data_IF_999066669770
#
_entry.id   IF_999066669770
#
_cell.length_a   1.000
_cell.length_b   1.000
_cell.length_c   1.000
_cell.angle_alpha   90.00
_cell.angle_beta   90.00
_cell.angle_gamma   90.00
#
_symmetry.space_group_name_H-M   'P 1'
#
loop_
_entity.id
_entity.type
_entity.pdbx_description
1 polymer ?
#
# COMPACT_ATOMS: atom_id res chain seq x y z
N UNK A 1 -16.41 23.30 17.93
CA UNK A 1 -17.54 21.55 17.76
C UNK A 1 -18.83 22.06 18.52
N UNK A 2 -19.96 21.51 17.71
CA UNK A 2 -20.82 21.94 18.63
C UNK A 2 -21.67 20.80 19.49
N UNK A 3 -22.47 20.90 20.56
CA UNK A 3 -22.90 19.58 21.22
C UNK A 3 -23.52 18.40 19.99
N UNK A 4 -24.50 19.32 19.22
CA UNK A 4 -24.76 17.95 17.95
C UNK A 4 -23.84 16.62 17.80
N UNK A 5 -22.71 17.76 17.05
CA UNK A 5 -21.26 16.71 16.63
C UNK A 5 -20.86 15.58 17.57
N UNK A 6 -20.85 16.20 18.80
CA UNK A 6 -20.79 14.96 19.78
C UNK A 6 -21.67 14.28 20.16
N UNK A 7 -22.68 14.26 19.95
CA UNK A 7 -23.80 13.65 20.30
C UNK A 7 -23.96 12.34 19.12
N UNK A 8 -23.78 12.80 17.91
CA UNK A 8 -24.09 11.83 17.10
C UNK A 8 -22.81 10.78 16.91
N UNK A 9 -21.53 11.43 17.79
CA UNK A 9 -20.71 10.71 17.53
C UNK A 9 -20.51 9.44 19.07
N UNK A 10 -21.34 9.68 20.17
CA UNK A 10 -21.23 8.70 21.34
C UNK A 10 -21.60 7.33 20.96
N UNK A 11 -22.19 7.05 20.11
CA UNK A 11 -22.58 5.67 19.94
C UNK A 11 -21.01 4.85 19.37
N UNK A 12 -20.71 5.73 18.12
CA UNK A 12 -19.12 5.03 17.70
C UNK A 12 -18.29 4.95 18.87
N UNK A 13 -18.48 5.55 20.25
CA UNK A 13 -17.17 6.31 20.87
C UNK A 13 -17.12 5.02 21.94
N UNK A 14 -18.76 4.47 22.01
CA UNK A 14 -19.14 3.44 22.77
C UNK A 14 -18.89 2.35 22.26
N UNK A 15 -18.81 1.82 20.86
CA UNK A 15 -18.59 0.61 20.49
C UNK A 15 -17.10 0.42 19.89
N UNK A 16 -16.00 1.05 20.28
CA UNK A 16 -14.79 1.97 20.31
C UNK A 16 -14.48 1.90 18.65
N UNK A 17 -15.75 2.31 17.83
CA UNK A 17 -15.34 2.47 16.50
C UNK A 17 -15.01 4.02 15.87
N UNK A 18 -13.88 5.14 16.93
CA UNK A 18 -13.58 6.16 16.71
C UNK A 18 -12.11 5.89 16.91
N UNK A 19 -11.51 6.61 16.66
CA UNK A 19 -9.81 6.79 16.31
C UNK A 19 -9.85 7.76 17.93
N UNK A 20 -8.21 7.19 18.62
CA UNK A 20 -8.22 7.83 19.96
C UNK A 20 -7.78 9.08 19.97
N UNK A 21 -7.64 9.67 18.86
CA UNK A 21 -7.81 11.47 19.20
C UNK A 21 -9.31 12.09 18.93
N UNK A 22 -9.98 11.45 18.35
CA UNK A 22 -11.56 11.74 18.48
C UNK A 22 -11.99 11.40 19.86
N UNK A 23 -11.47 10.14 20.27
CA UNK A 23 -12.21 9.54 21.67
C UNK A 23 -11.84 10.71 23.02
N UNK A 24 -10.36 11.20 22.78
CA UNK A 24 -9.56 12.23 23.44
C UNK A 24 -10.50 13.12 23.73
N UNK A 25 -11.12 13.79 22.84
CA UNK A 25 -11.94 15.41 22.36
C UNK A 25 -13.04 15.07 23.07
N UNK A 26 -13.58 13.83 22.97
CA UNK A 26 -15.09 13.05 23.32
C UNK A 26 -15.02 13.17 24.59
N UNK A 27 -14.26 12.72 25.35
CA UNK A 27 -13.58 12.52 27.10
C UNK A 27 -13.31 13.91 27.55
N UNK A 28 -12.68 14.81 26.90
CA UNK A 28 -12.84 16.13 27.70
C UNK A 28 -13.99 16.88 27.32
N UNK A 29 -14.98 16.84 26.61
CA UNK A 29 -15.97 17.32 26.20
C UNK A 29 -17.15 16.65 27.16
N UNK A 30 -17.15 15.58 27.17
CA UNK A 30 -18.12 14.97 28.90
C UNK A 30 -17.29 15.32 30.21
N UNK A 31 -16.16 16.02 30.09
CA UNK A 31 -15.72 16.39 31.65
C UNK A 31 -16.20 18.02 31.44
N UNK A 32 -16.91 18.72 30.53
CA UNK A 32 -17.31 20.13 30.36
C UNK A 32 -19.03 20.26 30.02
N UNK A 33 -19.22 19.56 29.56
CA UNK A 33 -20.84 19.45 29.27
C UNK A 33 -21.49 18.18 29.95
N UNK A 34 -22.13 18.78 31.00
CA UNK A 34 -23.46 17.86 32.21
C UNK A 34 -24.47 16.93 30.97
N UNK A 35 -24.54 18.33 29.96
CA UNK A 35 -26.42 17.33 28.95
C UNK A 35 -25.64 16.01 28.10
N UNK A 36 -23.99 16.27 27.79
CA UNK A 36 -24.02 15.29 26.86
C UNK A 36 -23.17 13.57 27.49
N UNK A 37 -22.82 14.39 28.95
CA UNK A 37 -22.41 12.88 29.99
C UNK A 37 -23.80 12.28 30.21
N UNK A 38 -25.28 13.39 30.33
CA UNK A 38 -26.34 12.42 31.10
C UNK A 38 -26.61 11.66 29.58
N UNK A 39 -26.66 12.25 28.23
CA UNK A 39 -26.57 11.07 27.44
C UNK A 39 -25.78 9.67 27.66
N UNK A 40 -25.15 9.72 27.99
CA UNK A 40 -23.72 8.97 27.77
C UNK A 40 -24.00 8.01 28.76
N UNK A 41 -24.72 8.63 29.98
CA UNK A 41 -24.81 7.46 31.14
C UNK A 41 -26.24 6.89 30.25
N UNK A 42 -27.37 7.43 30.24
CA UNK A 42 -28.70 6.91 29.16
C UNK A 42 -28.09 5.88 28.20
N UNK A 43 -27.60 6.04 27.42
CA UNK A 43 -26.72 4.82 26.58
C UNK A 43 -26.48 4.06 27.07
N UNK A 44 -25.54 4.18 28.27
CA UNK A 44 -24.65 3.25 29.22
C UNK A 44 -25.46 1.83 29.51
N UNK A 45 -26.42 2.46 30.37
CA UNK A 45 -27.90 2.12 30.68
C UNK A 45 -28.56 1.25 30.19
N UNK A 46 -28.93 1.32 28.75
CA UNK A 46 -29.93 0.93 27.62
C UNK A 46 -28.69 -0.17 27.12
N UNK A 47 -27.59 0.01 27.10
CA UNK A 47 -26.59 -1.04 26.46
C UNK A 47 -26.65 -2.59 27.87
N UNK A 48 -26.44 -1.99 28.54
CA UNK A 48 -26.41 -2.73 29.87
C UNK A 48 -27.68 -3.67 30.07
N UNK A 49 -28.63 -2.67 30.05
CA UNK A 49 -30.17 -3.61 30.20
C UNK A 49 -30.39 -4.76 29.09
N UNK A 50 -29.21 -4.50 27.75
CA UNK A 50 -29.44 -5.12 26.38
C UNK A 50 -28.63 -6.35 27.42
N UNK A 51 -27.28 -6.22 27.53
CA UNK A 51 -26.12 -7.63 27.97
C UNK A 51 -26.57 -8.69 28.88
N UNK A 52 -27.76 -8.19 29.86
CA UNK A 52 -28.64 -8.68 30.59
C UNK A 52 -29.40 -9.80 29.35
N UNK A 53 -29.66 -9.93 28.32
CA UNK A 53 -30.60 -10.58 27.51
C UNK A 53 -29.90 -11.74 27.35
N UNK A 54 -30.62 -13.00 28.20
CA UNK A 54 -30.23 -14.66 28.26
C UNK A 54 -29.33 -14.66 26.63
N UNK A 55 -28.44 -15.28 26.98
CA UNK A 55 -27.75 -16.05 25.74
C UNK A 55 -28.79 -17.51 25.43
N UNK A 56 -29.42 -17.69 24.42
CA UNK A 56 -30.56 -18.15 24.10
C UNK A 56 -30.31 -20.10 23.95
N UNK A 57 -30.60 -20.17 25.23
CA UNK A 57 -30.55 -21.68 25.54
C UNK A 57 -30.14 -22.73 23.94
N UNK A 58 -28.87 -22.72 24.12
CA UNK A 58 -28.71 -24.05 22.66
C UNK A 58 -28.09 -22.91 21.72
N UNK A 59 -27.70 -21.65 22.03
CA UNK A 59 -26.66 -20.91 21.10
C UNK A 59 -25.98 -21.26 19.78
N UNK A 60 -24.97 -22.40 20.49
CA UNK A 60 -24.40 -23.64 19.41
C UNK A 60 -25.04 -24.03 18.70
N UNK A 61 -26.21 -24.88 19.00
CA UNK A 61 -27.22 -25.06 18.03
C UNK A 61 -28.12 -24.18 16.70
N UNK A 62 -28.27 -23.38 17.48
CA UNK A 62 -28.54 -22.00 16.38
C UNK A 62 -27.90 -21.53 15.78
N UNK A 63 -26.45 -21.87 15.90
CA UNK A 63 -25.17 -21.20 15.38
C UNK A 63 -25.13 -22.61 13.68
N UNK A 64 -25.21 -23.50 14.73
CA UNK A 64 -25.10 -24.28 13.58
C UNK A 64 -26.29 -24.28 12.30
N UNK A 65 -27.44 -24.30 12.70
CA UNK A 65 -28.90 -24.29 11.86
C UNK A 65 -28.51 -22.33 10.84
N UNK A 66 -27.87 -21.41 11.66
CA UNK A 66 -27.99 -20.36 10.65
C UNK A 66 -26.50 -20.77 9.80
N UNK A 67 -25.63 -21.50 9.92
CA UNK A 67 -24.42 -22.08 9.25
C UNK A 67 -24.32 -22.92 8.07
N UNK A 68 -25.51 -23.57 8.18
CA UNK A 68 -26.17 -24.62 7.44
C UNK A 68 -27.24 -24.10 6.38
N UNK A 69 -27.88 -22.76 7.09
CA UNK A 69 -28.83 -22.27 6.28
C UNK A 69 -27.90 -21.17 4.93
N UNK A 70 -27.07 -20.87 5.43
CA UNK A 70 -25.96 -20.08 5.05
C UNK A 70 -25.21 -20.88 3.97
N UNK A 71 -24.73 -21.98 4.35
CA UNK A 71 -24.18 -22.85 3.31
C UNK A 71 -24.97 -23.52 2.36
N UNK A 72 -26.39 -23.57 2.26
CA UNK A 72 -27.16 -24.06 1.93
C UNK A 72 -27.91 -22.89 0.52
N UNK A 73 -28.06 -22.10 1.00
CA UNK A 73 -28.29 -20.55 0.29
C UNK A 73 -27.31 -19.97 -0.54
N UNK A 74 -25.73 -20.26 -0.36
CA UNK A 74 -24.97 -20.13 -1.41
C UNK A 74 -24.90 -21.35 -1.96
N UNK A 75 -25.56 -21.15 -3.04
CA UNK A 75 -25.49 -22.03 -4.46
C UNK A 75 -23.97 -22.29 -4.60
N UNK A 76 -23.72 -23.67 -4.96
CA UNK A 76 -22.60 -24.20 -6.01
C UNK A 76 -23.19 -23.39 -6.77
N UNK A 77 -22.34 -22.81 -7.60
CA UNK A 77 -22.48 -22.45 -9.38
C UNK A 77 -23.33 -23.53 -9.73
N UNK A 78 -24.80 -22.62 -10.08
CA UNK A 78 -26.16 -24.09 -10.22
C UNK A 78 -25.13 -24.58 -11.65
N UNK A 79 -24.31 -26.31 -11.36
CA UNK A 79 -24.21 -26.65 -12.34
C UNK A 79 -25.75 -27.38 -12.75
N UNK A 80 -26.12 -26.18 -13.97
CA UNK A 80 -26.87 -26.73 -15.02
C UNK A 80 -26.53 -27.64 -15.04
N UNK A 81 -27.51 -29.03 -14.90
CA UNK A 81 -27.51 -30.36 -15.89
C UNK A 81 -27.32 -29.86 -17.08
N UNK A 82 -26.63 -30.16 -18.07
CA UNK A 82 -27.25 -29.91 -19.74
C UNK A 82 -28.27 -30.84 -20.07
N UNK A 83 -29.96 -30.56 -19.89
CA UNK A 83 -30.56 -30.55 -20.87
C UNK A 83 -29.75 -30.78 -22.38
N UNK A 84 -30.20 -31.38 -22.81
CA UNK A 84 -29.66 -32.01 -24.04
C UNK A 84 -30.49 -31.21 -25.68
N UNK A 85 -29.43 -29.75 -25.36
CA UNK A 85 -30.06 -29.04 -26.37
C UNK A 85 -29.28 -28.99 -27.43
N UNK A 86 -29.25 -29.19 -28.63
CA UNK A 86 -28.82 -29.32 -29.85
C UNK A 86 -27.80 -28.24 -29.96
N UNK A 87 -26.33 -28.88 -29.89
CA UNK A 87 -25.71 -27.76 -30.13
C UNK A 87 -25.42 -26.28 -30.84
N UNK A 88 -24.97 -25.21 -30.55
CA UNK A 88 -24.75 -24.48 -31.24
C UNK A 88 -23.17 -24.38 -31.52
N UNK A 89 -22.50 -24.57 -32.97
CA UNK A 89 -21.54 -24.58 -33.36
C UNK A 89 -20.88 -23.35 -33.41
N UNK A 90 -20.28 -22.94 -32.54
CA UNK A 90 -19.51 -22.20 -32.11
C UNK A 90 -18.23 -22.13 -32.77
N UNK A 91 -17.83 -21.18 -33.94
CA UNK A 91 -16.95 -21.94 -34.89
C UNK A 91 -15.74 -21.30 -34.26
N UNK A 92 -14.59 -21.66 -34.44
CA UNK A 92 -12.95 -21.98 -33.62
C UNK A 92 -12.62 -20.75 -33.97
N UNK A 93 -13.21 -19.43 -34.71
CA UNK A 93 -12.78 -17.88 -34.86
C UNK A 93 -13.34 -17.07 -33.57
N UNK A 94 -14.78 -17.94 -33.78
CA UNK A 94 -15.61 -16.88 -32.39
C UNK A 94 -14.99 -17.03 -30.65
N UNK A 95 -14.10 -18.14 -30.46
CA UNK A 95 -13.19 -18.31 -29.47
C UNK A 95 -12.19 -17.81 -29.28
N UNK A 96 -11.58 -17.40 -30.47
CA UNK A 96 -10.04 -16.57 -30.42
C UNK A 96 -10.70 -14.94 -30.45
N UNK A 97 -11.58 -14.44 -31.28
CA UNK A 97 -11.99 -12.95 -30.87
C UNK A 97 -12.85 -12.99 -29.56
N UNK A 98 -13.01 -13.99 -28.55
CA UNK A 98 -13.60 -13.38 -27.54
C UNK A 98 -12.08 -13.42 -26.62
N UNK A 99 -11.16 -14.15 -26.98
CA UNK A 99 -10.28 -14.49 -25.62
C UNK A 99 -9.46 -13.47 -26.20
N UNK A 100 -9.09 -12.59 -27.55
CA UNK A 100 -8.47 -11.54 -27.82
C UNK A 100 -9.13 -9.95 -27.29
N UNK A 101 -10.39 -10.17 -26.77
CA UNK A 101 -10.88 -9.18 -26.60
C UNK A 101 -11.35 -9.08 -24.70
N UNK A 102 -11.13 -10.19 -24.12
CA UNK A 102 -10.95 -10.36 -22.50
C UNK A 102 -9.31 -10.16 -22.87
N UNK A 103 -8.40 -10.09 -22.84
CA UNK A 103 -7.02 -9.87 -23.07
C UNK A 103 -6.72 -8.39 -23.17
N UNK A 104 -7.30 -7.74 -23.97
CA UNK A 104 -7.88 -5.98 -24.21
C UNK A 104 -7.85 -5.67 -22.90
N UNK A 105 -9.49 -6.09 -22.86
CA UNK A 105 -10.37 -5.12 -22.10
C UNK A 105 -9.73 -5.83 -20.52
N UNK A 106 -8.72 -6.95 -20.06
CA UNK A 106 -8.46 -6.76 -19.23
C UNK A 106 -6.68 -6.05 -18.90
N UNK A 107 -6.43 -5.87 -19.85
CA UNK A 107 -5.01 -5.18 -20.01
C UNK A 107 -5.53 -3.44 -20.21
N UNK A 108 -6.25 -2.84 -20.48
CA UNK A 108 -7.13 -1.03 -20.38
C UNK A 108 -7.23 -1.29 -19.11
N UNK A 109 -8.03 -2.60 -18.30
CA UNK A 109 -8.77 -2.24 -17.07
C UNK A 109 -7.53 -2.10 -15.93
N UNK A 110 -6.26 -2.96 -16.16
CA UNK A 110 -5.40 -2.85 -14.95
C UNK A 110 -4.27 -1.25 -15.29
N UNK A 111 -4.30 -0.97 -16.47
CA UNK A 111 -3.81 0.03 -16.97
C UNK A 111 -4.38 1.71 -16.46
N UNK A 112 -5.83 1.77 -16.37
CA UNK A 112 -6.76 2.23 -16.12
C UNK A 112 -6.76 2.25 -14.09
N UNK A 113 -6.73 1.33 -14.15
CA UNK A 113 -6.71 0.79 -12.44
C UNK A 113 -5.60 1.47 -12.04
N UNK A 114 -4.67 1.58 -12.40
CA UNK A 114 -3.33 2.26 -11.89
C UNK A 114 -3.16 3.70 -11.87
N UNK A 115 -3.26 4.11 -13.37
CA UNK A 115 -3.59 5.53 -13.77
C UNK A 115 -4.32 6.10 -12.76
N UNK A 116 -5.49 5.61 -12.15
CA UNK A 116 -6.86 6.16 -11.77
C UNK A 116 -7.00 6.46 -10.25
N UNK A 117 -6.39 4.91 -9.74
CA UNK A 117 -5.99 4.68 -8.12
C UNK A 117 -4.77 5.13 -7.45
N UNK A 118 -4.09 5.40 -8.65
CA UNK A 118 -2.13 5.06 -7.36
C UNK A 118 -2.07 6.32 -6.91
N UNK A 119 -3.04 7.15 -6.27
CA UNK A 119 -2.98 8.10 -5.14
C UNK A 119 -3.78 7.64 -4.03
N UNK A 120 -3.38 6.81 -3.13
CA UNK A 120 -3.43 7.01 -1.69
C UNK A 120 -3.06 5.37 -0.65
N UNK A 121 -2.33 4.26 -1.82
CA UNK A 121 -1.49 2.98 -1.09
C UNK A 121 -0.54 2.96 -1.08
N UNK A 122 0.37 4.14 -0.82
CA UNK A 122 1.98 4.13 -0.16
C UNK A 122 2.26 4.52 1.20
N UNK A 123 1.11 4.99 2.06
CA UNK A 123 1.42 4.57 3.38
C UNK A 123 1.13 3.71 4.97
N UNK A 124 0.73 2.75 4.35
CA UNK A 124 0.44 1.86 5.47
C UNK A 124 1.30 0.42 4.87
N UNK A 125 2.05 0.27 3.81
CA UNK A 125 2.97 -0.84 3.30
C UNK A 125 4.29 -0.43 4.57
N UNK A 126 4.64 0.82 4.94
CA UNK A 126 6.02 0.74 5.31
C UNK A 126 6.09 0.53 6.59
N UNK A 127 4.93 0.19 7.54
CA UNK A 127 5.05 0.18 8.90
C UNK A 127 4.65 -1.40 9.23
N UNK A 128 4.44 -2.21 8.34
CA UNK A 128 4.56 -3.88 8.94
C UNK A 128 6.45 -4.33 8.91
N UNK A 129 7.07 -4.40 9.64
CA UNK A 129 8.60 -4.96 9.39
C UNK A 129 7.47 -6.18 9.38
N UNK A 130 8.47 -7.30 8.78
CA UNK A 130 8.98 -8.44 9.60
C UNK A 130 8.02 -9.63 9.52
N UNK A 131 6.87 -10.39 8.68
CA UNK A 131 7.30 -11.52 8.17
C UNK A 131 7.21 -11.55 7.07
N UNK A 132 8.01 -12.18 5.76
CA UNK A 132 8.36 -12.83 4.97
C UNK A 132 7.29 -13.94 4.95
N UNK A 133 6.26 -14.26 4.33
CA UNK A 133 5.14 -15.98 4.15
C UNK A 133 6.20 -16.74 2.77
N UNK A 134 6.06 -17.70 3.49
CA UNK A 134 6.79 -19.06 2.85
C UNK A 134 6.45 -18.87 1.60
N UNK A 135 5.04 -17.98 1.52
CA UNK A 135 3.67 -18.38 -0.27
C UNK A 135 5.00 -16.65 -0.60
N UNK A 136 5.27 -15.56 -0.09
CA UNK A 136 6.02 -14.84 -0.94
C UNK A 136 7.10 -15.23 -1.34
N UNK A 137 8.04 -16.38 -1.11
CA UNK A 137 9.40 -16.60 -1.48
C UNK A 137 8.98 -17.83 -2.80
N UNK A 138 7.49 -18.75 -2.78
CA UNK A 138 7.57 -19.50 -3.58
C UNK A 138 6.61 -18.21 -5.13
N UNK A 139 5.95 -17.04 -4.63
CA UNK A 139 5.38 -16.61 -5.77
C UNK A 139 6.27 -15.78 -6.22
N UNK A 140 7.66 -15.14 -5.69
CA UNK A 140 9.32 -14.81 -6.58
C UNK A 140 9.67 -15.75 -7.68
N UNK A 141 9.75 -17.20 -6.98
CA UNK A 141 10.35 -18.39 -7.82
C UNK A 141 9.45 -18.29 -8.93
N UNK A 142 8.31 -18.05 -8.81
CA UNK A 142 7.33 -18.56 -10.31
C UNK A 142 7.42 -17.31 -10.78
N UNK A 143 8.32 -16.28 -10.60
CA UNK A 143 8.05 -14.57 -11.53
C UNK A 143 6.46 -14.41 -11.69
N UNK A 144 5.42 -14.75 -10.47
CA UNK A 144 4.35 -13.98 -10.19
C UNK A 144 4.45 -12.45 -9.65
N UNK A 145 5.13 -12.39 -8.38
CA UNK A 145 6.03 -10.55 -7.98
C UNK A 145 7.38 -10.54 -8.38
N UNK A 146 7.63 -9.80 -8.51
CA UNK A 146 9.22 -8.81 -8.81
C UNK A 146 9.89 -9.30 -7.42
N UNK A 147 10.91 -10.28 -7.49
CA UNK A 147 11.67 -10.01 -6.60
C UNK A 147 12.44 -8.50 -5.60
N UNK A 148 12.42 -8.70 -4.43
CA UNK A 148 12.95 -7.40 -3.65
C UNK A 148 14.79 -6.77 -4.14
N UNK A 149 15.06 -7.55 -4.94
CA UNK A 149 16.45 -7.49 -4.93
C UNK A 149 15.91 -6.61 -6.71
N UNK A 150 14.28 -7.53 -7.52
CA UNK A 150 14.20 -6.76 -9.03
C UNK A 150 13.65 -5.27 -8.45
N UNK A 151 13.12 -5.10 -7.54
CA UNK A 151 12.10 -4.15 -7.10
C UNK A 151 13.69 -2.78 -6.99
N UNK A 152 14.45 -3.75 -5.89
CA UNK A 152 15.75 -2.74 -6.14
C UNK A 152 16.32 -2.03 -7.49
N UNK A 153 16.67 -2.62 -8.06
CA UNK A 153 17.45 -2.67 -9.41
C UNK A 153 16.63 -1.69 -10.16
N UNK A 154 15.23 -1.93 -10.23
CA UNK A 154 14.56 -0.78 -10.82
C UNK A 154 14.45 0.57 -10.40
N UNK A 155 14.67 0.35 -8.84
CA UNK A 155 14.84 2.06 -8.40
C UNK A 155 16.04 2.47 -8.61
N UNK A 156 17.38 1.60 -8.64
CA UNK A 156 18.80 2.53 -9.01
C UNK A 156 18.33 2.67 -10.54
N UNK A 157 18.13 1.99 -11.23
CA UNK A 157 17.91 2.21 -13.04
C UNK A 157 17.05 3.42 -13.00
N UNK A 158 16.02 3.73 -12.45
CA UNK A 158 15.58 5.29 -12.44
C UNK A 158 16.29 6.03 -11.64
N UNK A 159 16.93 5.97 -10.83
CA UNK A 159 18.26 6.79 -10.14
C UNK A 159 18.54 7.45 -11.01
N UNK A 160 19.48 6.38 -12.00
CA UNK A 160 20.89 6.93 -12.50
C UNK A 160 20.29 7.64 -13.67
N UNK A 161 19.25 7.30 -14.40
CA UNK A 161 18.71 8.39 -15.32
C UNK A 161 18.93 9.50 -14.96
N UNK A 162 17.93 10.06 -14.17
CA UNK A 162 18.02 11.41 -13.13
C UNK A 162 18.87 11.76 -12.87
N UNK A 163 20.20 11.03 -12.08
CA UNK A 163 21.75 11.75 -12.23
C UNK A 163 22.04 11.64 -13.82
N UNK A 164 21.84 10.99 -14.59
CA UNK A 164 22.37 11.22 -16.21
C UNK A 164 21.94 12.80 -16.55
N UNK A 165 20.88 12.67 -16.63
CA UNK A 165 19.91 14.16 -16.83
C UNK A 165 20.82 15.06 -16.18
N UNK A 166 20.93 15.37 -14.99
CA UNK A 166 21.59 16.46 -13.93
C UNK A 166 22.60 16.84 -14.33
N UNK A 167 23.74 15.40 -14.61
CA UNK A 167 25.73 15.39 -15.03
C UNK A 167 25.28 16.49 -16.06
N UNK A 168 24.50 15.97 -17.24
CA UNK A 168 25.09 16.43 -18.79
C UNK A 168 24.15 18.10 -18.56
N UNK A 169 23.29 18.27 -17.50
CA UNK A 169 23.09 19.79 -17.61
C UNK A 169 24.61 20.75 -16.56
N UNK A 170 24.68 20.04 -15.78
CA UNK A 170 26.23 20.67 -14.80
C UNK A 170 27.21 21.30 -15.55
N UNK A 171 27.59 19.53 -16.85
CA UNK A 171 28.41 20.00 -17.47
C UNK A 171 28.50 20.82 -18.23
N UNK A 172 27.51 21.09 -19.25
CA UNK A 172 27.00 22.11 -19.75
C UNK A 172 26.96 23.96 -19.02
N UNK A 173 26.82 23.84 -17.93
CA UNK A 173 27.38 24.89 -17.31
C UNK A 173 28.54 24.94 -16.47
N UNK A 174 29.55 23.84 -16.45
CA UNK A 174 30.82 24.30 -15.50
C UNK A 174 31.58 24.89 -16.38
N UNK A 175 31.19 25.47 -17.37
CA UNK A 175 32.29 26.27 -17.80
C UNK A 175 32.02 28.16 -17.66
N UNK A 176 30.64 28.02 -16.96
CA UNK A 176 30.29 29.83 -16.54
C UNK A 176 30.84 29.39 -14.74
N UNK A 177 31.29 28.49 -14.42
CA UNK A 177 31.49 28.61 -13.28
C UNK A 177 32.93 29.00 -13.26
N UNK A 178 33.68 29.70 -11.31
CA UNK A 178 34.84 30.10 -11.24
C UNK A 178 35.26 28.61 -10.53
N UNK A 179 36.69 28.68 -10.38
CA UNK A 179 37.85 27.89 -10.09
C UNK A 179 37.20 27.16 -8.93
N UNK A 180 36.92 27.81 -7.63
CA UNK A 180 36.53 27.37 -6.39
C UNK A 180 35.37 26.33 -6.48
N UNK A 181 34.31 26.75 -6.75
CA UNK A 181 32.84 26.24 -7.62
C UNK A 181 33.01 24.61 -7.72
N UNK A 182 34.31 24.86 -9.27
CA UNK A 182 34.90 23.57 -9.70
C UNK A 182 35.12 22.88 -9.22
N UNK A 183 36.51 22.89 -8.43
CA UNK A 183 37.40 22.65 -7.55
C UNK A 183 35.80 21.91 -5.78
N UNK A 184 35.22 22.97 -6.04
CA UNK A 184 34.08 22.15 -4.89
C UNK A 184 33.51 21.11 -4.88
N UNK A 185 32.36 21.25 -6.44
CA UNK A 185 31.84 20.37 -6.68
C UNK A 185 32.63 19.15 -6.83
N UNK A 186 34.12 19.00 -7.76
CA UNK A 186 34.85 18.42 -7.85
C UNK A 186 34.95 17.34 -6.98
N UNK A 187 35.35 17.99 -5.45
CA UNK A 187 35.39 16.72 -4.53
C UNK A 187 34.38 16.34 -3.41
N UNK A 188 33.35 17.15 -4.00
CA UNK A 188 32.30 16.45 -3.13
C UNK A 188 31.53 15.31 -4.23
N UNK A 189 31.49 15.42 -5.54
CA UNK A 189 31.40 14.60 -6.45
C UNK A 189 32.53 13.25 -6.17
N UNK A 190 33.54 13.41 -6.30
CA UNK A 190 34.48 12.56 -5.38
C UNK A 190 34.34 11.64 -4.94
N UNK A 191 34.22 12.14 -3.73
CA UNK A 191 33.73 11.38 -1.92
C UNK A 191 32.56 10.93 -2.22
N UNK A 192 31.38 11.00 -3.27
CA UNK A 192 30.23 10.78 -3.36
C UNK A 192 30.10 8.97 -4.23
N UNK A 193 31.20 9.54 -5.43
CA UNK A 193 31.68 8.35 -6.11
C UNK A 193 32.13 7.32 -5.25
N UNK A 194 33.40 7.39 -4.51
CA UNK A 194 33.74 6.10 -3.44
C UNK A 194 32.86 5.88 -2.79
N UNK A 195 32.30 6.54 -1.79
CA UNK A 195 31.07 5.89 -1.29
C UNK A 195 29.70 4.66 -2.27
N UNK A 196 29.60 5.48 -3.26
CA UNK A 196 29.14 4.70 -3.88
C UNK A 196 29.58 2.96 -5.01
N UNK A 197 30.85 3.31 -4.56
CA UNK A 197 31.24 2.39 -5.23
C UNK A 197 31.67 1.12 -4.02
N UNK A 198 32.04 1.68 -2.73
CA UNK A 198 31.81 0.74 -1.57
C UNK A 198 30.46 0.04 -1.37
N UNK A 199 29.98 0.80 -1.71
CA UNK A 199 28.11 -0.07 -1.25
C UNK A 199 27.79 -1.09 -2.32
N UNK A 200 28.41 -0.53 -3.66
CA UNK A 200 28.23 -1.37 -5.14
C UNK A 200 29.03 -2.97 -4.25
N UNK A 201 30.00 -2.77 -3.97
CA UNK A 201 30.82 -3.95 -4.43
C UNK A 201 30.40 -4.70 -3.17
N UNK A 202 30.09 -4.07 -1.78
CA UNK A 202 29.91 -4.51 -0.64
C UNK A 202 28.05 -5.09 -1.17
N UNK A 203 27.20 -5.04 -2.00
CA UNK A 203 26.33 -5.36 -2.42
C UNK A 203 26.18 -6.71 -3.88
N UNK A 204 27.13 -6.37 -4.36
CA UNK A 204 27.83 -7.64 -5.49
C UNK A 204 28.27 -8.57 -4.72
N UNK A 205 28.66 -8.85 -3.64
CA UNK A 205 29.14 -9.31 -2.48
C UNK A 205 28.32 -10.77 -1.22
N UNK A 206 27.32 -9.41 -1.08
CA UNK A 206 26.25 -9.87 -0.49
C UNK A 206 24.91 -8.80 -0.83
N UNK A 207 24.22 -9.89 -1.68
CA UNK A 207 22.93 -8.96 -2.41
C UNK A 207 21.73 -8.95 -1.72
N UNK A 208 21.82 -9.64 -0.20
CA UNK A 208 20.84 -9.87 0.91
C UNK A 208 21.00 -8.72 1.80
N UNK A 209 22.08 -7.84 1.97
CA UNK A 209 22.57 -7.04 3.13
C UNK A 209 21.77 -5.58 2.62
N UNK A 210 20.19 -5.71 3.24
CA UNK A 210 19.47 -4.79 3.52
C UNK A 210 20.02 -3.29 3.82
N UNK A 211 21.17 -3.53 4.76
CA UNK A 211 21.75 -2.14 4.86
C UNK A 211 22.69 -1.28 4.12
N UNK A 212 23.54 -2.24 3.45
CA UNK A 212 23.72 -1.61 2.12
C UNK A 212 22.95 -1.29 0.81
N UNK A 213 21.93 -2.03 1.19
CA UNK A 213 21.27 -1.28 0.26
C UNK A 213 20.12 -0.06 0.16
N UNK A 214 20.19 0.20 1.70
CA UNK A 214 19.56 1.53 2.03
C UNK A 214 20.57 2.71 2.19
N UNK A 215 21.62 2.56 2.11
CA UNK A 215 22.74 3.24 2.00
C UNK A 215 23.20 3.70 0.67
N UNK A 216 23.32 2.80 0.03
CA UNK A 216 23.46 3.40 -1.15
C UNK A 216 22.62 3.33 -2.02
N UNK A 217 20.64 3.65 -1.69
CA UNK A 217 19.89 4.64 -2.19
C UNK A 217 19.86 6.04 -1.39
N UNK A 218 20.46 6.38 -0.48
CA UNK A 218 20.77 7.61 0.73
C UNK A 218 21.91 8.20 -0.29
N UNK A 219 23.27 7.58 -0.77
CA UNK A 219 23.72 7.94 -1.24
C UNK A 219 23.57 8.30 -3.05
N UNK A 220 22.90 7.42 -3.50
CA UNK A 220 22.10 7.93 -4.64
C UNK A 220 21.46 9.31 -4.98
N UNK A 221 20.49 9.11 -3.55
CA UNK A 221 19.72 10.95 -3.72
C UNK A 221 20.83 11.79 -3.45
N UNK A 222 21.69 11.52 -2.64
CA UNK A 222 22.91 12.98 -2.51
C UNK A 222 23.22 13.51 -3.49
N UNK A 223 24.01 12.09 -4.30
CA UNK A 223 24.54 12.58 -5.86
C UNK A 223 23.95 12.88 -6.46
N UNK A 224 22.24 13.03 -6.81
CA UNK A 224 21.34 13.22 -7.06
C UNK A 224 21.06 15.22 -6.85
N UNK A 225 21.03 15.53 -5.63
CA UNK A 225 21.14 16.71 -4.60
C UNK A 225 21.97 17.53 -5.14
N UNK A 226 22.92 17.08 -5.40
CA UNK A 226 24.26 17.74 -5.25
C UNK A 226 24.66 18.11 -7.07
N UNK A 227 24.25 17.37 -7.69
CA UNK A 227 24.05 17.43 -8.72
C UNK A 227 23.02 18.58 -9.57
N UNK A 228 21.93 18.55 -8.89
CA UNK A 228 20.44 19.71 -9.33
C UNK A 228 21.32 20.88 -8.74
N UNK A 229 21.70 20.67 -7.61
CA UNK A 229 22.39 22.16 -6.81
C UNK A 229 23.05 23.22 -7.86
N UNK A 230 24.19 22.24 -8.00
CA UNK A 230 25.06 22.46 -9.07
C UNK A 230 24.69 23.14 -10.32
N UNK A 231 23.48 22.60 -10.73
CA UNK A 231 23.01 22.65 -12.38
C UNK A 231 21.86 24.14 -12.47
N UNK A 232 21.90 23.91 -10.98
CA UNK A 232 20.93 25.69 -10.95
C UNK A 232 21.81 26.85 -10.62
N UNK A 233 23.10 26.73 -10.76
CA UNK A 233 24.11 27.83 -10.70
C UNK A 233 24.58 28.14 -11.97
#
# INVERSE_FOLDING_TARGET
MSCEEYKSDLVAFMESGLDDARAGSIRMHLAECGDCAQVCEDLSTLSDASADGSTPPNSQALWCRINNIIESEIEPPKTIRPERRRFWQVSFGQLAAALLLIALFSSVATVAFIRYYSPVVTEDFALRGVQQTTVEKLLSRVGLIDSPQQARDRRIKEQQAAIQYWDTRVQLRRAAWDRQTRDAFDRNLQVINETLNEYTVILEKDPDDDLSGEMLDSVLTDKMNLLRDFSDL
#
